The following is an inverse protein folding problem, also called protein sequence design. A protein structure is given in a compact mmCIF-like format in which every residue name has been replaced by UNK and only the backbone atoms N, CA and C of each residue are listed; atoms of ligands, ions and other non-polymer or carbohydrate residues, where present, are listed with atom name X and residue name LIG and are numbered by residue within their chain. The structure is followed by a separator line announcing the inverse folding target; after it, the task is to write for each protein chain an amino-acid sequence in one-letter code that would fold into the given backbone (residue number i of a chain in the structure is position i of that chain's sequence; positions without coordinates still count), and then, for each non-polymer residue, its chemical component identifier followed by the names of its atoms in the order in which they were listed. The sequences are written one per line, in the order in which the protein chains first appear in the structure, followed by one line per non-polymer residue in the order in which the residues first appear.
data_IF_094148621140
#
_entry.id   IF_094148621140
#
_cell.length_a   1.000
_cell.length_b   1.000
_cell.length_c   1.000
_cell.angle_alpha   90.00
_cell.angle_beta   90.00
_cell.angle_gamma   90.00
#
_symmetry.space_group_name_H-M   'P 1'
#
loop_
_entity.id
_entity.type
_entity.pdbx_description
1 polymer ?
#
# COMPACT_ATOMS: atom_id res chain seq x y z
N UNK A 1 -6.54 8.13 6.04
CA UNK A 1 -5.42 6.74 5.93
C UNK A 1 -5.69 7.26 4.47
N UNK A 2 -4.33 6.75 3.73
CA UNK A 2 -3.73 6.69 2.45
C UNK A 2 -4.34 5.08 1.77
N UNK A 3 -5.15 5.63 0.65
CA UNK A 3 -5.63 4.23 -0.11
C UNK A 3 -5.91 4.17 -1.64
N UNK A 4 -5.74 3.19 -2.22
CA UNK A 4 -6.14 3.43 -3.76
C UNK A 4 -7.56 3.64 -4.09
N UNK A 5 -8.07 4.30 -5.46
CA UNK A 5 -9.32 4.49 -5.94
C UNK A 5 -10.32 3.55 -5.85
N UNK A 6 -9.54 2.34 -5.69
CA UNK A 6 -10.55 0.80 -5.25
C UNK A 6 -10.98 0.74 -3.58
N UNK A 7 -10.67 1.51 -2.94
CA UNK A 7 -10.95 1.46 -1.89
C UNK A 7 -12.41 2.94 -1.74
N UNK A 8 -12.20 3.30 -2.76
CA UNK A 8 -13.69 4.19 -2.79
C UNK A 8 -14.89 3.64 -2.54
N UNK A 9 -15.23 3.85 -1.42
CA UNK A 9 -16.67 2.45 -1.19
C UNK A 9 -17.23 3.45 0.34
N UNK A 10 -18.76 4.04 -0.05
CA UNK A 10 -19.25 5.01 0.80
C UNK A 10 -18.85 4.44 2.75
N UNK A 11 -19.00 3.05 2.31
CA UNK A 11 -18.84 2.26 3.85
C UNK A 11 -17.61 2.30 4.49
N UNK A 12 -16.70 2.22 3.74
CA UNK A 12 -15.46 2.38 4.30
C UNK A 12 -15.04 3.73 4.62
N UNK A 13 -15.05 5.05 3.34
CA UNK A 13 -15.54 6.59 4.33
C UNK A 13 -16.23 7.05 5.04
N UNK A 14 -17.88 6.08 5.61
CA UNK A 14 -18.38 6.22 6.74
C UNK A 14 -17.34 5.79 8.25
N UNK A 15 -17.22 4.46 8.09
CA UNK A 15 -15.92 3.98 8.91
C UNK A 15 -15.02 4.79 9.52
N UNK A 16 -14.35 5.24 8.29
CA UNK A 16 -12.95 6.23 8.38
C UNK A 16 -13.87 7.47 9.06
N UNK A 17 -14.95 8.30 9.12
CA UNK A 17 -15.44 9.01 9.41
C UNK A 17 -15.67 9.06 11.12
N UNK A 18 -16.43 7.66 11.23
CA UNK A 18 -16.63 6.93 12.47
C UNK A 18 -15.34 7.25 13.58
N UNK A 19 -14.41 7.30 12.80
CA UNK A 19 -13.13 6.72 13.80
C UNK A 19 -12.46 8.23 13.62
N UNK A 20 -12.85 9.36 12.94
CA UNK A 20 -12.06 10.45 12.72
C UNK A 20 -11.26 10.19 11.88
N UNK A 21 -10.57 9.48 11.19
CA UNK A 21 -9.84 9.09 10.67
C UNK A 21 -9.87 9.90 8.91
N UNK A 22 -9.32 10.93 8.39
CA UNK A 22 -9.63 11.58 7.37
C UNK A 22 -9.15 10.43 5.99
N UNK A 23 -9.65 10.74 5.41
CA UNK A 23 -9.40 9.47 3.91
C UNK A 23 -9.24 10.49 3.18
N UNK A 24 -7.90 10.53 2.70
CA UNK A 24 -6.98 10.10 1.51
C UNK A 24 -7.08 9.32 0.62
N UNK A 25 -8.29 9.29 -0.20
CA UNK A 25 -8.95 8.32 -1.50
C UNK A 25 -9.07 8.78 -2.25
N UNK A 26 -8.46 8.73 -3.23
CA UNK A 26 -9.61 9.59 -4.86
C UNK A 26 -10.64 9.19 -5.01
N UNK A 27 -11.72 9.59 -5.29
CA UNK A 27 -13.36 9.30 -6.10
C UNK A 27 -12.75 8.36 -7.16
N UNK A 28 -13.73 7.83 -7.01
CA UNK A 28 -13.90 6.94 -8.79
C UNK A 28 -14.35 7.39 -9.89
N UNK A 29 -14.20 7.48 -11.03
CA UNK A 29 -14.16 8.35 -12.07
C UNK A 29 -16.22 8.05 -12.61
N UNK A 30 -16.42 6.98 -12.03
CA UNK A 30 -17.91 6.98 -12.28
C UNK A 30 -18.82 7.54 -11.25
N UNK A 31 -18.22 8.17 -10.08
CA UNK A 31 -18.69 8.80 -8.87
C UNK A 31 -19.31 10.25 -9.29
N UNK A 32 -20.74 10.14 -9.34
CA UNK A 32 -21.78 11.24 -9.41
C UNK A 32 -21.36 12.38 -8.99
N UNK A 33 -20.59 12.10 -7.72
CA UNK A 33 -20.07 13.48 -6.23
C UNK A 33 -18.60 13.17 -6.04
N UNK A 34 -18.18 14.44 -6.90
CA UNK A 34 -16.81 14.22 -6.24
C UNK A 34 -16.41 14.90 -5.45
N UNK A 35 -15.00 13.73 -5.23
CA UNK A 35 -14.99 14.06 -3.61
C UNK A 35 -13.42 14.56 -3.68
N UNK A 36 -13.07 15.48 -2.77
CA UNK A 36 -11.94 16.28 -2.74
C UNK A 36 -10.76 15.30 -1.61
N UNK A 37 -9.52 15.33 -2.24
CA UNK A 37 -8.40 14.72 -1.55
C UNK A 37 -7.37 15.51 -1.40
N UNK A 38 -6.30 15.34 -0.52
CA UNK A 38 -5.08 15.93 -0.27
C UNK A 38 -4.05 14.94 -1.24
N UNK A 39 -3.60 16.35 -2.09
CA UNK A 39 -3.58 14.93 -3.63
C UNK A 39 -1.67 15.16 -3.22
N UNK A 40 -1.75 16.31 -2.49
CA UNK A 40 0.36 16.05 -2.43
C UNK A 40 0.49 14.92 -1.39
N UNK A 41 -0.27 14.97 -0.22
CA UNK A 41 -0.37 13.54 0.75
C UNK A 41 -1.25 12.49 0.02
N UNK A 42 -2.02 12.18 -1.01
CA UNK A 42 -1.97 10.86 -2.32
C UNK A 42 -0.25 10.26 -3.13
N UNK A 43 0.29 11.59 -3.43
CA UNK A 43 1.40 11.32 -3.90
C UNK A 43 2.22 10.48 -3.18
N UNK A 44 2.71 10.51 -1.80
CA UNK A 44 3.32 9.78 -0.82
C UNK A 44 3.50 8.12 -1.10
N UNK A 45 2.48 7.60 -1.86
CA UNK A 45 1.73 6.32 -1.81
C UNK A 45 2.51 6.02 -2.83
N UNK A 46 3.33 6.23 -3.51
CA UNK A 46 4.46 5.94 -4.70
C UNK A 46 5.53 5.30 -3.92
N UNK A 47 5.86 5.91 -2.64
CA UNK A 47 7.35 5.26 -1.75
C UNK A 47 6.52 3.47 -1.27
N UNK A 48 5.17 3.23 -1.16
CA UNK A 48 4.81 1.88 -0.61
C UNK A 48 5.27 0.97 -2.51
N UNK A 49 4.02 1.64 -3.31
CA UNK A 49 3.96 1.07 -4.46
C UNK A 49 5.74 0.96 -4.57
N UNK A 50 6.87 1.64 -4.96
CA UNK A 50 7.99 1.23 -5.02
C UNK A 50 8.73 0.17 -3.93
N UNK A 51 8.20 0.00 -3.14
CA UNK A 51 8.54 -0.83 -1.92
C UNK A 51 8.42 -2.17 -2.38
N UNK A 52 6.78 -2.48 -2.30
CA UNK A 52 6.31 -3.54 -2.89
C UNK A 52 7.23 -4.13 -4.61
N UNK A 53 7.46 -3.20 -5.57
CA UNK A 53 8.14 -3.06 -6.65
C UNK A 53 9.45 -3.95 -6.49
N UNK A 54 10.25 -3.21 -5.32
CA UNK A 54 11.49 -3.86 -4.92
C UNK A 54 11.12 -5.07 -4.58
N UNK A 55 10.35 -5.36 -3.59
CA UNK A 55 10.04 -6.83 -3.28
C UNK A 55 9.43 -7.68 -4.28
N UNK A 56 8.87 -7.71 -5.06
CA UNK A 56 8.52 -8.30 -6.42
C UNK A 56 9.61 -8.48 -7.54
N UNK A 57 10.71 -8.09 -7.04
CA UNK A 57 12.05 -8.00 -8.29
C UNK A 57 12.07 -9.95 -7.88
N UNK A 58 11.94 -10.50 -6.36
CA UNK A 58 12.29 -11.64 -5.85
C UNK A 58 11.03 -12.58 -6.79
N UNK A 59 11.15 -13.31 -7.60
CA UNK A 59 10.15 -13.90 -8.25
C UNK A 59 9.05 -15.15 -7.27
N UNK A 60 10.22 -15.24 -6.26
CA UNK A 60 9.41 -16.53 -5.25
C UNK A 60 8.46 -15.67 -4.81
N UNK A 61 8.89 -14.48 -4.15
CA UNK A 61 7.51 -13.17 -4.04
C UNK A 61 6.70 -13.09 -4.48
N UNK A 62 6.74 -12.07 -5.69
CA UNK A 62 6.01 -12.45 -6.68
C UNK A 62 5.16 -13.18 -6.99
N UNK A 63 5.41 -14.22 -7.61
CA UNK A 63 4.22 -15.59 -7.98
C UNK A 63 3.87 -16.03 -6.61
N UNK A 64 4.46 -16.23 -5.19
CA UNK A 64 4.16 -16.11 -4.04
C UNK A 64 4.29 -18.10 -3.95
N UNK A 65 5.48 -18.43 -4.10
CA UNK A 65 5.50 -19.62 -4.66
C UNK A 65 5.45 -20.73 -3.26
N UNK A 66 5.87 -20.39 -1.83
CA UNK A 66 5.50 -20.55 -0.80
C UNK A 66 3.93 -20.87 -0.76
N UNK A 67 3.66 -22.72 -0.22
CA UNK A 67 2.28 -22.74 -0.12
C UNK A 67 1.67 -22.35 1.24
N UNK A 68 2.40 -22.50 2.37
CA UNK A 68 2.29 -22.18 3.86
C UNK A 68 2.34 -20.39 3.93
N UNK A 69 1.35 -19.79 4.38
CA UNK A 69 1.31 -18.91 4.52
C UNK A 69 2.29 -18.07 5.72
N UNK A 70 2.73 -18.91 6.81
CA UNK A 70 4.05 -18.72 7.34
C UNK A 70 5.62 -19.07 7.05
N UNK A 71 5.53 -19.60 5.86
CA UNK A 71 6.81 -19.60 4.82
C UNK A 71 6.68 -18.16 4.03
N UNK A 72 6.03 -17.96 3.32
CA UNK A 72 5.31 -16.81 2.61
C UNK A 72 5.76 -15.76 3.21
N UNK A 73 5.57 -15.39 4.74
CA UNK A 73 5.63 -14.23 4.93
C UNK A 73 6.90 -14.32 5.90
N UNK A 74 7.53 -15.31 6.22
CA UNK A 74 9.43 -15.42 6.36
C UNK A 74 10.40 -14.60 5.21
N UNK A 75 9.98 -15.12 3.99
CA UNK A 75 10.19 -14.63 2.98
C UNK A 75 10.05 -13.11 2.56
N UNK A 76 9.10 -12.61 2.79
CA UNK A 76 8.52 -11.26 3.05
C UNK A 76 9.56 -10.36 4.05
N UNK A 77 10.10 -11.23 4.71
CA UNK A 77 10.08 -10.45 6.48
C UNK A 77 11.40 -10.43 5.88
N UNK A 78 12.37 -11.70 5.36
CA UNK A 78 13.92 -11.54 5.04
C UNK A 78 14.47 -10.86 3.68
N UNK A 79 13.42 -10.53 2.74
CA UNK A 79 13.88 -9.32 1.43
C UNK A 79 13.47 -8.33 1.87
N UNK A 80 12.12 -7.95 2.82
CA UNK A 80 12.41 -6.35 3.65
C UNK A 80 13.71 -5.96 4.63
N UNK A 81 13.79 -6.77 5.12
CA UNK A 81 15.38 -6.48 5.92
C UNK A 81 16.17 -6.37 4.93
N UNK A 82 16.86 -7.55 3.79
CA UNK A 82 17.48 -7.56 3.01
C UNK A 82 17.84 -5.81 2.25
N UNK A 83 16.21 -5.27 1.95
CA UNK A 83 16.51 -4.43 1.39
C UNK A 83 16.30 -2.89 1.93
N UNK A 84 15.90 -3.19 3.34
CA UNK A 84 16.14 -1.98 4.52
C UNK A 84 18.23 -2.31 4.67
N UNK A 85 18.22 -3.06 4.60
CA UNK A 85 19.95 -3.29 5.12
C UNK A 85 20.59 -2.45 3.94
N UNK A 86 20.28 -2.36 2.71
CA UNK A 86 21.14 -1.55 1.91
C UNK A 86 20.80 0.24 2.38
N UNK A 87 19.57 0.64 2.65
CA UNK A 87 19.77 2.17 3.15
C UNK A 87 20.37 2.12 3.88
N UNK A 88 20.08 1.73 5.37
CA UNK A 88 21.37 2.08 6.50
C UNK A 88 22.73 2.29 6.17
N UNK A 89 23.24 1.16 5.42
CA UNK A 89 24.75 1.31 4.82
C UNK A 89 25.00 1.82 3.47
N UNK A 90 23.92 2.65 3.10
CA UNK A 90 24.20 3.15 1.74
C UNK A 90 24.12 5.14 2.52
N UNK A 91 23.56 5.81 3.62
CA UNK A 91 24.02 6.23 4.58
C UNK A 91 25.04 7.07 4.99
#
# INVERSE_FOLDING_TARGET
MLADKGYDADAIRADLAKREIEAVIPGRSNRRVKIEHDRALYKQRNRIERMFGHLKVHRAIATRYDQLANSFLGMVHIATARYWLKFVHAA
#
